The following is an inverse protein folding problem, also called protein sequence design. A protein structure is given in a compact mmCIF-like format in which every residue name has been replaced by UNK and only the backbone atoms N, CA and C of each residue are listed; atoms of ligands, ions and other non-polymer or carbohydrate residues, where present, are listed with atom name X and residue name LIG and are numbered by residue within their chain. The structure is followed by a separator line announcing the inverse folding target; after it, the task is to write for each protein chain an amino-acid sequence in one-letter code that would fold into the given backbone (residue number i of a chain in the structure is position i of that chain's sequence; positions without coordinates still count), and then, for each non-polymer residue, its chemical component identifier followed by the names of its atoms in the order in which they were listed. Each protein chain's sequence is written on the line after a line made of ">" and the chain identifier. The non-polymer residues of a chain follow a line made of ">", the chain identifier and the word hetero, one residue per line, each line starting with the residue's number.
data_IF_937079970193
#
_entry.id   IF_937079970193
#
_cell.length_a   1.000
_cell.length_b   1.000
_cell.length_c   1.000
_cell.angle_alpha   90.00
_cell.angle_beta   90.00
_cell.angle_gamma   90.00
#
_symmetry.space_group_name_H-M   'P 1'
#
loop_
_entity.id
_entity.type
_entity.pdbx_description
1 polymer ?
#
# COMPACT_ATOMS: atom_id res chain seq x y z
N UNK A 1 28.91 8.72 85.33
CA UNK A 1 28.82 9.71 84.48
C UNK A 1 29.08 8.24 83.43
N UNK A 2 27.45 7.80 82.74
CA UNK A 2 27.57 6.94 81.76
C UNK A 2 27.90 7.37 80.35
N UNK A 3 28.89 7.04 79.73
CA UNK A 3 29.06 7.31 78.04
C UNK A 3 27.77 5.90 77.59
N UNK A 4 26.73 7.08 76.83
CA UNK A 4 26.17 5.88 75.69
C UNK A 4 26.37 6.14 74.32
N UNK A 5 26.70 5.23 73.67
CA UNK A 5 27.20 5.25 72.16
C UNK A 5 26.12 5.01 71.45
N UNK A 6 25.95 5.63 71.00
CA UNK A 6 24.97 5.63 69.58
C UNK A 6 25.67 5.10 68.00
N UNK A 7 24.36 3.74 67.67
CA UNK A 7 24.94 3.40 66.49
C UNK A 7 24.11 4.58 65.58
N UNK A 8 25.10 4.52 64.61
CA UNK A 8 24.27 4.84 63.18
C UNK A 8 24.22 3.77 61.94
N UNK A 9 23.11 3.51 62.18
CA UNK A 9 22.60 1.89 61.35
C UNK A 9 22.46 3.38 60.10
N UNK A 10 23.66 3.00 58.41
CA UNK A 10 22.77 3.65 57.17
C UNK A 10 21.84 2.95 56.76
N UNK A 11 20.81 3.43 56.60
CA UNK A 11 19.54 2.93 55.46
C UNK A 11 20.24 2.62 53.97
N UNK A 12 20.71 2.29 53.56
CA UNK A 12 20.72 1.91 52.02
C UNK A 12 19.35 1.65 51.46
N UNK A 13 18.57 2.70 50.95
CA UNK A 13 16.81 2.63 49.92
C UNK A 13 17.59 1.80 48.81
N UNK A 14 16.71 1.20 47.82
CA UNK A 14 17.21 1.00 46.47
C UNK A 14 16.56 1.62 45.84
N UNK A 15 17.58 1.95 45.12
CA UNK A 15 17.04 3.12 43.86
C UNK A 15 16.05 2.27 42.70
N UNK A 16 14.43 2.12 42.58
CA UNK A 16 14.14 1.17 42.03
C UNK A 16 13.92 2.26 40.67
N UNK A 17 14.61 1.56 39.66
CA UNK A 17 14.64 1.79 37.94
C UNK A 17 13.38 1.71 37.58
N UNK A 18 12.37 2.24 37.88
CA UNK A 18 11.18 2.20 36.75
C UNK A 18 11.63 2.58 35.30
N UNK A 19 11.20 1.14 35.00
CA UNK A 19 11.46 1.19 33.03
C UNK A 19 10.38 2.05 32.78
N UNK A 20 10.46 3.29 31.84
CA UNK A 20 9.46 3.67 31.01
C UNK A 20 9.08 2.81 30.17
N UNK A 21 8.23 2.16 29.80
CA UNK A 21 7.50 1.76 28.92
C UNK A 21 6.99 2.58 27.38
N UNK A 22 7.97 2.77 26.97
CA UNK A 22 8.13 3.72 25.73
C UNK A 22 6.36 2.57 25.05
N UNK A 23 5.05 3.49 25.16
CA UNK A 23 4.22 2.86 24.38
C UNK A 23 4.56 3.00 22.97
N UNK A 24 3.94 1.87 22.51
CA UNK A 24 4.25 1.99 20.82
C UNK A 24 3.19 2.86 20.66
N UNK A 25 3.51 4.01 19.31
CA UNK A 25 2.58 5.04 18.58
C UNK A 25 1.67 4.29 18.31
N UNK A 26 0.41 5.09 18.40
CA UNK A 26 -0.94 4.75 18.10
C UNK A 26 -0.91 4.05 16.22
N UNK A 27 -1.35 3.29 15.51
CA UNK A 27 -0.89 3.11 14.44
C UNK A 27 -1.95 4.20 13.34
N UNK A 28 -1.17 4.78 12.44
CA UNK A 28 -1.81 5.70 12.02
C UNK A 28 -2.77 5.53 11.18
N UNK A 29 -3.55 6.74 11.04
CA UNK A 29 -4.71 6.67 10.46
C UNK A 29 -4.55 7.27 9.06
N UNK A 30 -4.32 6.27 8.89
CA UNK A 30 -3.67 5.99 6.68
C UNK A 30 -4.98 5.85 5.58
N UNK A 31 -6.38 5.38 6.52
CA UNK A 31 -7.39 5.20 5.68
C UNK A 31 -8.73 5.05 6.03
N UNK A 32 -8.90 6.46 7.20
CA UNK A 32 -10.17 6.40 7.75
C UNK A 32 -11.60 6.87 6.51
N UNK A 33 -10.89 7.11 5.84
CA UNK A 33 -12.19 7.16 4.59
C UNK A 33 -11.13 6.33 3.60
N UNK A 34 -11.61 5.94 2.03
CA UNK A 34 -11.67 4.55 1.00
C UNK A 34 -10.42 6.32 0.33
N UNK A 35 -9.18 4.95 0.37
CA UNK A 35 -7.96 6.15 -0.61
C UNK A 35 -8.43 6.46 -1.99
N UNK A 36 -8.55 7.80 -2.10
CA UNK A 36 -8.39 8.42 -3.72
C UNK A 36 -7.02 8.67 -4.54
N UNK A 37 -7.00 8.36 -5.50
CA UNK A 37 -5.93 8.29 -6.41
C UNK A 37 -6.34 8.17 -8.38
N UNK A 38 -4.99 7.84 -9.00
CA UNK A 38 -4.94 7.37 -9.82
C UNK A 38 -4.01 5.90 -9.94
N UNK A 39 -4.35 4.98 -10.69
CA UNK A 39 -3.33 3.95 -10.95
C UNK A 39 -3.05 3.63 -12.49
N UNK A 40 -2.19 3.83 -12.84
CA UNK A 40 -1.61 3.58 -14.46
C UNK A 40 -2.00 2.80 -15.44
N UNK A 41 -2.32 0.99 -14.46
CA UNK A 41 -2.64 0.07 -15.26
C UNK A 41 -3.35 -0.08 -16.32
N UNK A 42 -5.06 0.57 -16.25
CA UNK A 42 -6.21 0.11 -17.11
C UNK A 42 -6.03 1.39 -18.12
N UNK A 43 -5.04 2.18 -18.28
CA UNK A 43 -5.17 3.12 -19.66
C UNK A 43 -3.40 2.65 -20.34
N UNK A 44 -2.31 2.31 -19.57
CA UNK A 44 -1.44 2.33 -19.88
C UNK A 44 -0.72 0.78 -19.82
N UNK A 45 -0.76 0.27 -18.84
CA UNK A 45 -0.70 -1.24 -18.57
C UNK A 45 1.07 -0.93 -18.36
N UNK A 46 2.06 -1.97 -19.15
CA UNK A 46 3.54 -1.84 -18.92
C UNK A 46 3.95 -0.61 -20.03
N UNK A 47 3.41 0.34 -20.51
CA UNK A 47 4.08 1.47 -21.52
C UNK A 47 3.91 2.54 -20.03
N UNK A 48 4.21 2.71 -19.36
CA UNK A 48 4.67 3.47 -17.85
C UNK A 48 6.25 4.30 -18.15
N UNK A 49 6.63 5.22 -17.57
CA UNK A 49 7.72 6.06 -17.87
C UNK A 49 7.41 7.05 -16.67
N UNK A 50 8.63 7.99 -16.06
CA UNK A 50 8.68 9.05 -14.95
C UNK A 50 8.39 9.85 -15.49
N UNK A 51 8.20 10.59 -16.84
CA UNK A 51 7.53 11.55 -17.58
C UNK A 51 6.09 11.25 -17.45
N UNK A 52 5.58 10.52 -17.85
CA UNK A 52 3.95 9.99 -18.02
C UNK A 52 3.45 10.03 -16.28
N UNK A 53 4.41 9.69 -15.10
CA UNK A 53 3.77 9.67 -13.91
C UNK A 53 4.42 11.24 -13.26
N UNK A 54 5.10 12.11 -13.86
CA UNK A 54 5.13 13.29 -13.60
C UNK A 54 4.09 14.31 -14.06
N UNK A 55 3.50 13.60 -15.47
CA UNK A 55 2.62 14.37 -15.86
C UNK A 55 1.47 14.50 -15.30
N UNK A 56 0.72 13.01 -14.92
CA UNK A 56 -0.15 12.60 -13.90
C UNK A 56 -0.28 13.41 -12.95
N UNK A 57 0.52 13.55 -12.32
CA UNK A 57 0.33 14.41 -10.92
C UNK A 57 0.00 15.39 -11.18
N UNK A 58 0.88 16.51 -12.72
CA UNK A 58 0.50 17.93 -12.68
C UNK A 58 -1.01 18.05 -13.17
N UNK A 59 -1.28 16.94 -13.84
CA UNK A 59 -2.40 16.94 -14.23
C UNK A 59 -3.76 16.92 -12.63
N UNK A 60 -3.32 15.71 -12.24
CA UNK A 60 -4.14 15.49 -11.26
C UNK A 60 -4.22 17.14 -10.07
N UNK A 61 -2.93 17.59 -9.61
CA UNK A 61 -2.97 18.96 -8.98
C UNK A 61 -3.26 19.97 -9.50
N UNK A 62 -3.49 20.33 -10.88
CA UNK A 62 -4.07 21.24 -11.63
C UNK A 62 -5.60 21.52 -12.12
N UNK A 63 -6.22 20.18 -12.25
CA UNK A 63 -7.05 20.06 -13.17
C UNK A 63 -8.29 20.04 -11.54
N UNK A 64 -8.03 20.17 -10.52
CA UNK A 64 -9.41 20.55 -9.05
C UNK A 64 -9.41 19.01 -8.57
N UNK A 65 -8.88 18.01 -9.00
CA UNK A 65 -9.23 16.77 -8.81
C UNK A 65 -8.24 16.14 -7.56
N UNK A 66 -7.06 17.38 -7.40
CA UNK A 66 -6.50 17.20 -6.14
C UNK A 66 -7.41 18.34 -5.05
N UNK A 67 -7.84 19.29 -5.21
CA UNK A 67 -8.56 19.81 -4.04
C UNK A 67 -10.13 18.64 -4.25
N UNK A 68 -10.54 18.14 -4.63
CA UNK A 68 -11.44 17.49 -4.43
C UNK A 68 -11.49 15.74 -3.56
N UNK A 69 -10.19 15.44 -3.51
CA UNK A 69 -9.62 14.18 -2.77
C UNK A 69 -8.63 13.67 -3.54
N UNK A 70 -8.55 13.51 -4.82
CA UNK A 70 -7.53 12.28 -5.16
C UNK A 70 -6.22 13.08 -5.01
N UNK A 71 -5.53 12.03 -4.11
CA UNK A 71 -4.13 12.22 -3.69
C UNK A 71 -3.36 11.38 -3.84
N UNK A 72 -3.51 9.97 -4.34
CA UNK A 72 -2.52 8.83 -4.47
C UNK A 72 -2.28 9.07 -5.79
N UNK A 73 -1.10 8.78 -6.60
CA UNK A 73 -0.44 8.63 -7.88
C UNK A 73 0.42 7.01 -7.56
N UNK A 74 -0.54 6.25 -8.61
CA UNK A 74 -0.14 4.63 -7.74
C UNK A 74 0.74 4.28 -9.42
N UNK A 75 2.17 3.57 -9.09
CA UNK A 75 2.54 3.08 -9.97
C UNK A 75 2.04 1.80 -9.80
N UNK A 76 2.03 1.06 -11.20
CA UNK A 76 1.83 -0.44 -11.28
C UNK A 76 2.22 -1.35 -11.66
N UNK A 77 2.64 -2.65 -12.42
CA UNK A 77 3.35 -3.47 -12.50
C UNK A 77 4.48 -2.50 -13.80
N UNK A 78 5.29 -3.47 -13.75
CA UNK A 78 6.81 -2.96 -15.38
C UNK A 78 7.48 -1.72 -14.49
N UNK A 79 7.75 -1.34 -13.83
CA UNK A 79 8.15 0.11 -13.15
C UNK A 79 9.92 -0.80 -13.27
N UNK A 80 10.00 -1.81 -12.05
CA UNK A 80 11.21 -2.01 -11.83
C UNK A 80 12.21 -2.61 -12.69
N UNK A 81 13.27 -2.92 -12.71
CA UNK A 81 14.67 -3.32 -13.51
C UNK A 81 13.82 -4.72 -13.08
N UNK A 82 14.97 -5.75 -14.17
CA UNK A 82 14.85 -7.05 -14.46
C UNK A 82 15.34 -7.68 -13.10
N UNK A 83 16.63 -7.14 -12.83
CA UNK A 83 17.69 -7.58 -11.64
C UNK A 83 17.66 -6.46 -10.32
N UNK A 84 17.84 -7.04 -9.19
CA UNK A 84 17.41 -6.49 -8.15
C UNK A 84 19.36 -6.11 -7.84
N UNK A 85 19.70 -5.40 -6.98
CA UNK A 85 20.97 -4.54 -6.68
C UNK A 85 21.89 -5.84 -6.40
N UNK A 86 23.31 -5.74 -5.80
CA UNK A 86 23.77 -6.23 -5.27
C UNK A 86 23.82 -6.37 -3.33
N UNK A 87 22.65 -5.86 -3.24
CA UNK A 87 22.15 -5.96 -1.90
C UNK A 87 20.84 -6.52 -1.94
N UNK A 88 20.29 -6.83 -3.13
CA UNK A 88 19.23 -7.57 -3.12
C UNK A 88 17.74 -6.61 -3.29
N UNK A 89 17.97 -5.36 -3.80
CA UNK A 89 17.13 -3.77 -3.49
C UNK A 89 16.59 -4.21 -4.90
N UNK A 90 14.83 -4.04 -5.15
CA UNK A 90 14.28 -3.96 -6.32
C UNK A 90 15.17 -2.55 -6.35
N UNK A 91 15.22 -2.48 -8.01
CA UNK A 91 15.40 -1.22 -8.74
C UNK A 91 14.68 -0.78 -9.79
N UNK A 92 14.68 0.72 -9.43
CA UNK A 92 14.10 1.26 -11.08
C UNK A 92 14.37 0.85 -12.51
N UNK A 93 13.55 0.37 -13.11
CA UNK A 93 14.30 0.14 -14.81
C UNK A 93 14.85 1.47 -15.36
N UNK A 94 15.87 1.50 -15.34
CA UNK A 94 17.03 3.25 -15.26
C UNK A 94 16.29 3.70 -17.00
N UNK A 95 16.00 3.09 -17.67
CA UNK A 95 15.36 3.64 -19.14
C UNK A 95 14.00 4.23 -18.85
N UNK A 96 13.06 3.63 -17.95
CA UNK A 96 11.49 3.85 -17.99
C UNK A 96 11.52 5.15 -16.90
N UNK A 97 12.27 4.91 -15.92
CA UNK A 97 12.44 5.54 -14.26
C UNK A 97 13.99 6.21 -14.54
N UNK A 98 14.65 6.93 -15.17
CA UNK A 98 16.04 7.24 -14.96
C UNK A 98 16.46 8.39 -13.89
N UNK A 99 15.41 8.82 -13.24
CA UNK A 99 15.60 9.81 -11.72
C UNK A 99 15.45 8.88 -10.66
N UNK A 100 14.48 7.59 -11.04
CA UNK A 100 14.88 6.56 -9.88
C UNK A 100 13.02 6.92 -9.33
N UNK A 101 12.86 6.01 -8.34
CA UNK A 101 11.35 6.34 -7.61
C UNK A 101 11.94 7.16 -7.03
N UNK A 102 12.73 7.24 -5.89
CA UNK A 102 13.06 8.13 -4.61
C UNK A 102 12.55 9.83 -5.32
N UNK A 103 13.55 10.12 -6.13
CA UNK A 103 13.06 11.25 -6.93
C UNK A 103 11.76 11.71 -7.88
N UNK A 104 11.14 10.67 -8.02
CA UNK A 104 9.97 10.72 -8.33
C UNK A 104 8.66 10.77 -7.68
N UNK A 105 9.02 10.05 -6.20
CA UNK A 105 8.34 10.37 -4.50
C UNK A 105 8.59 11.63 -4.91
N UNK A 106 9.69 12.47 -4.43
CA UNK A 106 10.03 13.96 -3.83
C UNK A 106 9.42 14.77 -4.86
N UNK A 107 9.34 14.51 -6.57
CA UNK A 107 8.61 15.23 -7.33
C UNK A 107 6.79 15.76 -6.97
N UNK A 108 6.42 14.16 -6.42
CA UNK A 108 4.98 13.87 -6.30
C UNK A 108 4.26 14.69 -4.96
N UNK A 109 5.35 14.63 -4.38
CA UNK A 109 4.95 15.36 -2.83
C UNK A 109 4.95 16.51 -2.60
N UNK A 110 5.91 17.08 -3.68
CA UNK A 110 6.28 18.35 -3.67
C UNK A 110 4.74 19.36 -4.82
N UNK A 111 3.54 18.45 -5.10
CA UNK A 111 2.49 18.57 -5.74
C UNK A 111 1.34 18.68 -4.62
N UNK A 112 1.70 17.97 -3.11
CA UNK A 112 0.54 17.71 -2.30
C UNK A 112 -0.53 16.55 -2.36
N UNK A 113 0.64 15.51 -3.39
CA UNK A 113 0.13 14.27 -3.41
C UNK A 113 0.95 13.13 -2.90
N UNK A 114 0.56 11.98 -3.13
CA UNK A 114 1.46 10.66 -2.60
C UNK A 114 1.41 9.35 -3.65
N UNK A 115 2.94 8.85 -3.38
CA UNK A 115 2.95 8.31 -4.25
C UNK A 115 3.05 6.46 -4.46
N UNK A 116 2.52 5.84 -4.83
CA UNK A 116 2.08 4.50 -4.83
C UNK A 116 2.73 3.59 -5.66
N UNK A 117 3.00 2.42 -5.23
CA UNK A 117 4.22 1.71 -6.35
C UNK A 117 3.18 0.35 -6.14
N UNK A 118 3.97 -0.85 -7.12
CA UNK A 118 3.46 -2.44 -7.09
C UNK A 118 4.06 -3.26 -6.65
N UNK A 119 4.05 -4.47 -6.08
CA UNK A 119 4.60 -5.36 -5.86
C UNK A 119 3.60 -6.60 -6.17
N UNK A 120 4.25 -8.12 -5.87
CA UNK A 120 3.16 -8.95 -5.53
C UNK A 120 3.77 -10.41 -4.62
N UNK A 121 2.87 -10.75 -3.80
CA UNK A 121 3.06 -11.41 -2.93
C UNK A 121 3.57 -13.07 -3.46
N UNK A 122 4.58 -12.99 -4.61
CA UNK A 122 4.96 -14.26 -5.02
C UNK A 122 6.45 -14.10 -5.82
N UNK A 123 7.15 -14.96 -6.70
CA UNK A 123 8.13 -14.51 -6.77
C UNK A 123 8.20 -13.82 -8.22
N UNK A 124 7.35 -13.94 -8.59
CA UNK A 124 7.06 -12.67 -9.73
C UNK A 124 6.06 -11.77 -9.44
N UNK A 125 6.02 -10.86 -10.25
CA UNK A 125 4.38 -9.94 -10.61
C UNK A 125 4.32 -10.44 -11.65
N UNK A 126 2.72 -10.24 -12.00
CA UNK A 126 1.62 -10.85 -13.00
C UNK A 126 2.50 -10.22 -14.45
N UNK A 127 2.88 -9.94 -14.37
CA UNK A 127 3.66 -8.70 -15.87
C UNK A 127 4.97 -9.44 -15.70
N UNK A 128 5.54 -10.52 -15.12
CA UNK A 128 6.83 -11.37 -14.52
C UNK A 128 8.05 -10.64 -14.53
N UNK A 129 8.07 -9.31 -14.05
CA UNK A 129 8.62 -8.86 -12.87
C UNK A 129 9.09 -9.20 -11.70
N UNK A 130 10.66 -8.90 -11.27
CA UNK A 130 11.05 -9.42 -9.68
C UNK A 130 10.02 -9.04 -8.80
N UNK A 131 9.67 -9.48 -8.02
CA UNK A 131 8.82 -9.49 -6.57
C UNK A 131 8.89 -9.82 -5.23
N UNK A 132 8.34 -9.92 -4.46
CA UNK A 132 8.83 -9.62 -3.24
C UNK A 132 8.56 -10.58 -1.74
N UNK A 133 7.82 -11.61 -2.48
CA UNK A 133 8.26 -13.00 -1.21
C UNK A 133 9.34 -13.49 -0.93
N UNK A 134 9.36 -13.61 -0.04
CA UNK A 134 10.68 -13.98 0.51
C UNK A 134 11.80 -12.66 0.89
N UNK A 135 11.93 -11.40 0.16
CA UNK A 135 11.87 -10.41 0.29
C UNK A 135 11.37 -8.83 0.67
N UNK A 136 10.56 -9.41 1.65
CA UNK A 136 9.61 -8.48 2.10
C UNK A 136 9.94 -7.37 2.74
N UNK A 137 11.06 -7.66 3.91
CA UNK A 137 11.81 -6.86 4.78
C UNK A 137 12.59 -6.22 3.97
N UNK A 138 13.06 -6.05 2.98
CA UNK A 138 14.37 -5.91 2.20
C UNK A 138 13.36 -4.56 1.34
N UNK A 139 12.26 -5.44 0.48
CA UNK A 139 11.33 -4.33 -0.51
C UNK A 139 10.81 -3.47 0.16
N UNK A 140 9.92 -3.71 1.56
CA UNK A 140 9.67 -2.31 2.15
C UNK A 140 10.35 -1.64 3.08
N UNK A 141 11.92 -1.61 3.29
CA UNK A 141 12.68 -0.24 3.44
C UNK A 141 13.04 0.12 2.00
N UNK A 142 12.94 -0.51 1.26
CA UNK A 142 13.45 0.09 -0.33
C UNK A 142 12.43 1.34 -0.49
N UNK A 143 11.39 0.98 0.32
CA UNK A 143 10.46 1.91 -0.67
C UNK A 143 10.17 2.84 0.34
N UNK A 144 10.20 2.43 1.54
CA UNK A 144 10.39 3.91 3.01
C UNK A 144 11.63 4.28 2.56
N UNK A 145 12.82 4.19 2.44
CA UNK A 145 13.86 5.35 1.62
C UNK A 145 13.65 5.86 0.44
N UNK A 146 12.47 5.48 -0.50
CA UNK A 146 12.56 6.26 -1.84
C UNK A 146 10.82 6.85 -1.57
N UNK A 147 10.73 7.30 -0.18
CA UNK A 147 9.63 7.84 0.20
C UNK A 147 7.91 7.11 -0.53
N UNK A 148 7.82 5.99 -0.48
CA UNK A 148 6.49 5.48 -1.07
C UNK A 148 5.71 5.65 -0.19
N UNK A 149 4.15 5.75 -0.31
CA UNK A 149 3.01 6.32 0.85
C UNK A 149 2.21 5.33 0.56
N UNK A 150 1.93 4.14 -0.56
CA UNK A 150 0.80 3.18 -0.33
C UNK A 150 1.85 2.24 -1.65
N UNK A 151 0.93 0.60 -1.14
CA UNK A 151 1.47 -0.69 -1.62
C UNK A 151 0.40 -1.31 -2.44
N UNK A 152 0.09 -1.51 -3.72
CA UNK A 152 -0.29 -2.34 -3.90
C UNK A 152 0.04 -3.60 -4.01
N UNK A 153 -0.89 -4.69 -3.62
CA UNK A 153 0.31 -6.02 -3.72
C UNK A 153 -0.59 -7.23 -3.22
N UNK A 154 -0.07 -7.78 -5.43
CA UNK A 154 -0.72 -8.87 -5.59
C UNK A 154 -0.49 -9.98 -5.55
N UNK A 155 -0.74 -11.14 -5.90
CA UNK A 155 -1.05 -12.33 -5.45
C UNK A 155 -0.26 -13.42 -6.61
N UNK A 156 0.09 -13.16 -8.05
CA UNK A 156 0.91 -14.11 -8.93
C UNK A 156 1.93 -14.67 -8.39
N UNK A 157 2.15 -15.92 -9.20
CA UNK A 157 3.14 -16.40 -8.46
C UNK A 157 3.48 -16.65 -7.24
N UNK A 158 2.64 -16.67 -6.34
CA UNK A 158 2.46 -17.29 -4.88
C UNK A 158 2.79 -18.30 -4.31
N UNK A 159 4.29 -19.30 -5.14
CA UNK A 159 4.28 -21.19 -4.77
C UNK A 159 3.41 -21.58 -4.04
N UNK A 160 1.65 -21.24 -4.25
CA UNK A 160 0.82 -22.01 -3.66
C UNK A 160 0.68 -21.69 -1.66
N UNK A 161 1.41 -20.73 -1.58
CA UNK A 161 1.78 -20.12 -0.27
C UNK A 161 0.39 -19.84 0.51
N UNK A 162 0.69 -20.16 2.14
CA UNK A 162 -0.85 -19.90 2.43
C UNK A 162 -0.95 -18.12 2.66
N UNK A 163 -2.25 -17.57 1.68
CA UNK A 163 -2.17 -16.08 1.59
C UNK A 163 -2.12 -15.04 3.07
N UNK A 164 -2.67 -15.97 4.12
CA UNK A 164 -2.38 -15.31 5.62
C UNK A 164 -0.42 -15.16 5.91
N UNK A 165 0.40 -16.06 5.61
CA UNK A 165 1.41 -16.20 5.63
C UNK A 165 1.95 -14.79 5.08
N UNK A 166 1.46 -14.76 3.98
CA UNK A 166 2.87 -14.35 3.12
C UNK A 166 1.97 -12.46 2.72
N UNK A 167 1.24 -12.30 3.35
CA UNK A 167 0.47 -11.12 3.41
C UNK A 167 0.65 -10.36 5.09
N UNK A 168 0.95 -11.34 5.85
CA UNK A 168 1.62 -10.87 7.36
C UNK A 168 2.83 -10.57 6.99
N UNK A 169 3.58 -11.27 6.68
CA UNK A 169 5.20 -10.85 5.79
C UNK A 169 5.36 -9.67 5.52
N UNK A 170 4.58 -8.91 4.64
CA UNK A 170 4.88 -8.10 3.71
C UNK A 170 3.92 -7.04 4.83
N UNK A 171 3.26 -7.33 5.74
CA UNK A 171 2.69 -6.00 6.24
C UNK A 171 3.00 -5.82 7.83
N UNK A 172 3.52 -7.03 7.89
CA UNK A 172 4.87 -6.77 9.14
C UNK A 172 6.25 -6.35 8.89
N UNK A 173 6.70 -6.09 7.36
CA UNK A 173 7.92 -5.56 6.95
C UNK A 173 7.69 -3.95 6.69
N UNK A 174 6.25 -3.68 6.41
CA UNK A 174 5.87 -2.33 6.25
C UNK A 174 5.75 -1.60 7.51
N UNK A 175 5.42 -2.08 8.54
CA UNK A 175 5.19 -1.57 9.73
C UNK A 175 6.88 -1.53 10.25
N UNK A 176 7.64 -2.38 10.56
CA UNK A 176 8.67 -2.37 10.59
C UNK A 176 9.50 -1.57 10.25
N UNK A 177 9.19 -0.38 9.05
CA UNK A 177 9.57 0.48 8.36
C UNK A 177 9.70 1.77 9.21
N UNK A 178 8.81 1.97 10.00
CA UNK A 178 8.33 2.91 10.58
C UNK A 178 7.31 4.21 9.67
N UNK A 179 7.28 3.94 8.68
CA UNK A 179 7.24 4.84 7.40
C UNK A 179 5.52 4.45 7.13
N UNK A 180 4.64 5.61 7.56
CA UNK A 180 3.15 5.47 6.94
C UNK A 180 2.85 4.88 5.62
N UNK A 181 2.69 3.62 4.98
CA UNK A 181 2.02 2.88 4.14
C UNK A 181 1.05 2.47 3.76
N UNK A 182 0.25 3.19 3.29
CA UNK A 182 -1.18 2.31 2.75
C UNK A 182 -0.83 0.77 2.04
N UNK A 183 -1.56 -0.15 3.02
CA UNK A 183 -1.04 -1.30 2.53
C UNK A 183 -2.63 -2.03 1.72
N UNK A 184 -3.05 -1.85 0.30
CA UNK A 184 -3.69 -2.60 -0.24
C UNK A 184 -3.19 -4.15 -0.66
N UNK A 185 -4.18 -5.01 -0.33
CA UNK A 185 -4.28 -6.23 -0.92
C UNK A 185 -4.97 -7.27 -2.09
N UNK A 186 -3.90 -7.41 -2.73
CA UNK A 186 -4.56 -7.64 -4.33
C UNK A 186 -4.77 -9.17 -4.52
N UNK A 187 -5.30 -9.86 -3.77
CA UNK A 187 -5.49 -11.52 -4.22
C UNK A 187 -6.67 -11.51 -4.80
N UNK A 188 -8.21 -10.85 -5.30
CA UNK A 188 -9.22 -11.02 -6.15
C UNK A 188 -9.92 -12.03 -4.93
N UNK A 189 -10.27 -11.32 -3.74
CA UNK A 189 -10.74 -12.16 -3.07
C UNK A 189 -10.95 -13.56 -2.82
N UNK A 190 -9.67 -14.06 -3.26
CA UNK A 190 -9.96 -15.74 -3.46
C UNK A 190 -9.74 -16.41 -1.84
N UNK A 191 -9.19 -15.46 -0.73
CA UNK A 191 -9.25 -15.92 0.44
C UNK A 191 -10.34 -15.36 1.26
N UNK A 192 -11.63 -14.44 0.97
CA UNK A 192 -12.05 -13.74 1.16
C UNK A 192 -11.40 -13.02 2.61
N UNK A 193 -11.04 -11.89 2.14
CA UNK A 193 -10.08 -10.84 2.86
C UNK A 193 -11.04 -10.00 4.05
N UNK A 194 -11.97 -10.03 3.43
CA UNK A 194 -13.17 -9.02 4.51
C UNK A 194 -13.30 -9.81 5.69
N UNK A 195 -13.41 -11.36 5.68
CA UNK A 195 -13.97 -12.10 6.79
C UNK A 195 -12.76 -11.97 7.76
N UNK A 196 -11.52 -11.24 7.81
CA UNK A 196 -10.58 -11.28 8.98
C UNK A 196 -9.37 -10.96 8.37
N UNK A 197 -8.69 -11.46 7.36
CA UNK A 197 -7.08 -11.66 6.91
C UNK A 197 -7.09 -10.38 6.58
N UNK A 198 -7.53 -9.66 5.79
CA UNK A 198 -6.99 -8.16 5.49
C UNK A 198 -7.25 -7.45 6.86
N UNK A 199 -7.35 -7.10 7.70
CA UNK A 199 -7.23 -6.27 8.77
C UNK A 199 -6.32 -7.42 9.45
N UNK A 200 -6.39 -8.36 9.88
CA UNK A 200 -5.03 -9.28 10.70
C UNK A 200 -4.13 -9.12 9.78
N UNK A 201 -3.69 -8.72 8.57
CA UNK A 201 -2.31 -8.47 8.09
C UNK A 201 -2.26 -6.76 8.18
N UNK A 202 -2.85 -6.00 8.62
CA UNK A 202 -3.03 -4.54 8.87
C UNK A 202 -3.09 -4.13 6.96
N UNK A 203 -3.87 -4.92 6.44
CA UNK A 203 -4.20 -4.08 5.66
C UNK A 203 -5.41 -3.11 5.41
N UNK A 204 -5.42 -1.93 4.53
CA UNK A 204 -5.87 -0.58 4.45
C UNK A 204 -7.31 -1.05 3.69
N UNK A 205 -7.01 -2.11 2.56
CA UNK A 205 -8.22 -2.09 1.72
C UNK A 205 -7.63 -3.43 0.99
N UNK A 206 -8.73 -4.15 0.45
CA UNK A 206 -8.37 -5.42 0.01
C UNK A 206 -9.56 -6.18 -1.53
N UNK A 207 -8.47 -6.31 -2.62
CA UNK A 207 -9.82 -6.43 -3.54
C UNK A 207 -10.55 -7.55 -3.26
N UNK A 208 -11.90 -7.49 -3.91
CA UNK A 208 -12.39 -8.46 -3.28
C UNK A 208 -13.29 -9.21 -4.73
N UNK A 209 -12.78 -8.93 -5.89
CA UNK A 209 -13.05 -9.75 -7.11
C UNK A 209 -11.47 -10.14 -7.89
N UNK A 210 -11.81 -10.80 -8.99
CA UNK A 210 -11.37 -10.32 -10.65
C UNK A 210 -10.88 -9.21 -10.90
N UNK A 211 -10.24 -8.89 -11.88
CA UNK A 211 -9.71 -7.80 -12.17
C UNK A 211 -10.89 -6.90 -13.27
N UNK A 212 -11.06 -5.85 -13.27
CA UNK A 212 -12.18 -5.02 -13.50
C UNK A 212 -11.74 -4.34 -15.35
N UNK A 213 -13.12 -4.65 -16.49
CA UNK A 213 -12.39 -4.82 -17.66
C UNK A 213 -13.48 -3.35 -18.03
N UNK A 214 -13.01 -2.19 -19.20
CA UNK A 214 -14.08 -1.16 -19.73
C UNK A 214 -15.18 -1.74 -20.42
N UNK A 215 -16.02 -2.80 -19.93
CA UNK A 215 -17.21 -2.58 -20.42
C UNK A 215 -18.51 -2.81 -19.41
N UNK A 216 -19.84 -2.66 -19.46
CA UNK A 216 -20.88 -2.75 -18.58
C UNK A 216 -20.97 -4.10 -17.93
N UNK A 217 -20.96 -5.02 -18.34
CA UNK A 217 -21.03 -6.76 -17.85
C UNK A 217 -19.98 -6.52 -16.82
N UNK A 218 -18.59 -6.05 -17.10
CA UNK A 218 -17.82 -6.15 -16.03
C UNK A 218 -18.44 -5.76 -14.72
N UNK A 219 -18.19 -4.35 -15.31
CA UNK A 219 -18.93 -4.04 -14.10
C UNK A 219 -19.87 -4.41 -12.88
N UNK A 220 -20.70 -4.44 -13.83
CA UNK A 220 -22.25 -4.84 -12.95
C UNK A 220 -22.07 -6.68 -12.33
N UNK A 221 -20.89 -7.03 -12.79
CA UNK A 221 -20.42 -8.88 -12.28
C UNK A 221 -19.93 -8.15 -11.17
N UNK A 222 -18.84 -7.26 -10.57
CA UNK A 222 -18.13 -6.92 -9.67
C UNK A 222 -18.93 -6.32 -8.55
N UNK A 223 -20.15 -5.46 -9.48
CA UNK A 223 -21.24 -4.72 -8.04
C UNK A 223 -22.00 -6.01 -7.59
N UNK A 224 -22.55 -6.79 -8.25
CA UNK A 224 -23.15 -8.09 -8.08
C UNK A 224 -22.66 -8.63 -6.72
N UNK A 225 -20.88 -9.17 -6.99
CA UNK A 225 -20.32 -9.67 -6.28
C UNK A 225 -20.08 -9.13 -4.65
N UNK A 226 -20.41 -7.65 -4.71
CA UNK A 226 -20.55 -6.62 -3.26
C UNK A 226 -21.39 -7.22 -2.34
N UNK A 227 -22.59 -7.38 -3.03
CA UNK A 227 -23.63 -7.80 -2.02
C UNK A 227 -23.11 -8.25 -0.79
N UNK A 228 -24.01 -7.99 0.57
CA UNK A 228 -23.54 -8.45 1.62
C UNK A 228 -22.30 -7.87 2.40
N UNK A 229 -20.83 -7.76 1.42
CA UNK A 229 -19.58 -7.19 1.74
C UNK A 229 -19.93 -5.86 2.37
N UNK A 230 -20.38 -4.95 2.71
CA UNK A 230 -20.53 -3.28 3.11
C UNK A 230 -20.58 -3.72 4.38
N UNK A 231 -20.83 -4.94 5.45
CA UNK A 231 -20.70 -4.87 6.67
C UNK A 231 -19.64 -5.16 6.84
N UNK A 232 -18.39 -5.52 6.66
CA UNK A 232 -16.69 -6.05 6.79
C UNK A 232 -16.03 -4.69 6.44
N UNK A 233 -16.68 -3.39 5.55
CA UNK A 233 -15.99 -2.63 5.27
C UNK A 233 -16.29 -1.11 6.19
N UNK A 234 -14.79 -0.35 6.14
CA UNK A 234 -15.15 0.98 7.33
C UNK A 234 -13.66 1.65 7.43
N UNK A 235 -13.56 2.74 8.68
CA UNK A 235 -12.36 3.28 8.38
C UNK A 235 -10.98 2.09 9.04
N UNK A 236 -9.89 2.71 7.89
CA UNK A 236 -8.94 2.05 7.88
C UNK A 236 -9.56 0.06 7.44
N UNK A 237 -10.03 -0.16 6.64
CA UNK A 237 -10.38 -1.39 6.10
C UNK A 237 -11.63 -0.86 4.62
N UNK A 238 -11.42 -1.16 3.92
CA UNK A 238 -11.82 -0.84 2.56
C UNK A 238 -12.19 -2.31 1.76
N UNK A 239 -13.68 -2.43 1.49
CA UNK A 239 -13.86 -3.58 0.32
C UNK A 239 -13.22 -3.19 -1.12
N UNK A 240 -12.39 -3.37 -1.55
CA UNK A 240 -12.17 -2.52 -3.15
C UNK A 240 -12.50 -3.53 -4.10
N UNK A 241 -13.63 -3.04 -5.11
CA UNK A 241 -14.13 -3.56 -6.28
C UNK A 241 -13.63 -3.28 -7.65
N UNK A 242 -11.95 -2.99 -7.69
CA UNK A 242 -10.50 -2.62 -8.45
C UNK A 242 -10.88 -0.81 -8.86
N UNK A 243 -10.30 -1.13 -9.97
CA UNK A 243 -10.02 0.26 -10.55
C UNK A 243 -11.13 1.23 -11.42
N UNK A 244 -11.28 2.59 -11.29
CA UNK A 244 -12.31 2.81 -11.90
C UNK A 244 -12.02 3.12 -13.83
N UNK A 245 -13.12 2.24 -14.32
CA UNK A 245 -12.95 2.73 -16.27
C UNK A 245 -13.29 3.99 -16.14
N UNK A 246 -13.53 5.24 -15.92
CA UNK A 246 -14.25 6.16 -16.33
C UNK A 246 -13.49 7.12 -17.17
N UNK A 247 -13.58 6.81 -18.31
CA UNK A 247 -12.86 7.49 -19.44
C UNK A 247 -12.15 6.68 -20.52
N UNK A 248 -12.26 5.25 -20.35
CA UNK A 248 -11.17 4.69 -20.77
C UNK A 248 -11.87 3.63 -22.74
N UNK A 249 -12.81 3.76 -23.01
CA UNK A 249 -14.14 4.30 -24.12
C UNK A 249 -14.67 3.09 -24.17
N UNK A 250 -14.81 2.57 -23.45
CA UNK A 250 -15.34 1.08 -23.49
C UNK A 250 -16.93 0.94 -23.56
N UNK A 251 -17.29 2.29 -22.65
CA UNK A 251 -18.49 2.26 -21.98
C UNK A 251 -18.96 3.78 -22.54
N UNK A 252 -20.95 3.50 -22.47
CA UNK A 252 -21.22 4.97 -22.50
C UNK A 252 -21.18 5.59 -21.42
N UNK A 253 -21.09 7.22 -21.54
CA UNK A 253 -21.02 8.24 -20.73
C UNK A 253 -22.17 7.89 -19.72
N UNK A 254 -23.30 7.37 -19.49
CA UNK A 254 -24.45 7.30 -18.66
C UNK A 254 -23.89 5.76 -17.77
N UNK A 255 -23.30 4.61 -18.57
CA UNK A 255 -22.71 3.55 -18.19
C UNK A 255 -21.35 4.51 -16.60
N UNK A 256 -20.75 4.86 -17.45
CA UNK A 256 -19.87 5.67 -16.85
C UNK A 256 -19.82 6.43 -15.14
N UNK A 257 -21.26 7.21 -15.15
CA UNK A 257 -21.71 7.69 -14.44
C UNK A 257 -22.40 6.90 -13.25
N UNK A 258 -22.57 5.65 -13.56
CA UNK A 258 -23.52 4.95 -12.82
C UNK A 258 -22.16 4.40 -12.31
N UNK A 259 -21.28 3.51 -12.90
CA UNK A 259 -20.01 3.00 -12.03
C UNK A 259 -19.33 4.18 -11.53
N UNK A 260 -19.34 4.86 -11.79
CA UNK A 260 -18.87 5.85 -10.63
C UNK A 260 -19.48 6.29 -9.62
N UNK A 261 -20.69 6.28 -9.81
CA UNK A 261 -21.89 6.58 -8.46
C UNK A 261 -22.04 5.62 -7.54
N UNK A 262 -21.59 4.32 -7.88
CA UNK A 262 -21.81 3.06 -6.99
C UNK A 262 -20.68 2.77 -6.29
#
# INVERSE_FOLDING_TARGET
>A
MRRALALLISALLPLSLTAVAIAEPAPADLASTPPMGWNSWNKFGCDINEDLIRQTADAIASSGMRDAGYRYVNIDDCWMARERDTEGRLQADPVRFPGGIKALADYVHAKGLKLGIYSSAGTHTCAGYPASLDHEDVDARTWADWGVDYLKYDNCFNEDRPALDRYRAMGEALRKTGRDIVYSLCEWGQNKPWEGLGREVGGHLWRTTGDISDNWTSVMGILDQQVGLEQYAGPNGWNDPDMLEVGNGGMTDAEYRAHFSL
#
